data_IF_342903815253
#
_entry.id   IF_342903815253
#
_cell.length_a   1.000
_cell.length_b   1.000
_cell.length_c   1.000
_cell.angle_alpha   90.00
_cell.angle_beta   90.00
_cell.angle_gamma   90.00
#
_symmetry.space_group_name_H-M   'P 1'
#
loop_
_entity.id
_entity.type
_entity.pdbx_description
1 polymer ?
#
# COMPACT_ATOMS: atom_id res chain seq x y z
N UNK A 1 14.09 -2.42 13.35
CA UNK A 1 13.13 -2.70 11.65
C UNK A 1 13.12 -1.32 11.16
N UNK A 2 13.93 -1.70 9.68
CA UNK A 2 14.31 -0.39 9.20
C UNK A 2 13.36 -0.32 7.22
N UNK A 3 13.58 0.54 6.52
CA UNK A 3 12.56 0.18 5.31
C UNK A 3 12.50 1.47 4.65
N UNK A 4 11.42 1.50 4.00
CA UNK A 4 11.14 3.05 3.14
C UNK A 4 9.28 2.86 3.03
N UNK A 5 8.62 3.28 3.14
CA UNK A 5 7.40 3.71 2.64
C UNK A 5 7.55 4.73 1.22
N UNK A 6 6.97 4.45 0.12
CA UNK A 6 6.69 5.64 -0.83
C UNK A 6 5.36 5.17 -1.18
N UNK A 7 5.26 6.07 -1.35
CA UNK A 7 3.81 6.80 -1.82
C UNK A 7 3.84 7.34 -2.96
N UNK A 8 2.75 6.77 -3.86
CA UNK A 8 2.50 7.12 -5.24
C UNK A 8 1.17 7.01 -5.69
N UNK A 9 0.34 7.74 -5.95
CA UNK A 9 -0.85 7.93 -6.62
C UNK A 9 -2.09 6.63 -5.78
N UNK A 10 -2.11 5.20 -6.65
CA UNK A 10 -3.08 4.02 -6.43
C UNK A 10 -1.98 3.19 -6.15
N UNK A 11 -1.07 3.45 -5.82
CA UNK A 11 0.27 2.45 -5.48
C UNK A 11 1.04 3.13 -4.38
N UNK A 12 1.09 2.19 -3.23
CA UNK A 12 1.77 2.39 -2.19
C UNK A 12 2.84 1.52 -1.82
N UNK A 13 3.96 1.47 -1.69
CA UNK A 13 5.21 0.33 -1.62
C UNK A 13 5.39 0.56 -0.23
N UNK A 14 5.36 -0.67 0.60
CA UNK A 14 5.98 -0.60 1.70
C UNK A 14 6.95 -1.82 1.78
N UNK A 15 8.51 -1.08 2.11
CA UNK A 15 9.31 -2.02 2.11
C UNK A 15 10.06 -2.22 3.44
N UNK A 16 10.08 -3.41 4.29
CA UNK A 16 10.75 -3.69 5.27
C UNK A 16 11.77 -4.96 5.60
N UNK A 17 13.00 -4.28 6.06
CA UNK A 17 14.16 -5.24 6.33
C UNK A 17 14.17 -5.07 8.08
N UNK A 18 14.59 -6.21 8.49
CA UNK A 18 14.49 -6.80 9.86
C UNK A 18 15.08 -8.43 10.39
N UNK A 19 14.82 -8.57 11.34
CA UNK A 19 14.97 -9.73 12.19
C UNK A 19 13.72 -10.47 12.13
N UNK A 20 13.54 -11.52 12.04
CA UNK A 20 12.56 -12.46 11.76
C UNK A 20 11.20 -12.19 12.68
N UNK A 21 11.31 -12.34 14.04
CA UNK A 21 10.50 -12.29 14.80
C UNK A 21 9.62 -10.43 14.58
N UNK A 22 10.67 -9.32 14.17
CA UNK A 22 10.22 -8.24 14.03
C UNK A 22 9.02 -8.35 12.56
N UNK A 23 9.86 -9.26 11.52
CA UNK A 23 8.85 -9.15 10.59
C UNK A 23 7.29 -10.17 10.32
N UNK A 24 7.79 -11.19 11.07
CA UNK A 24 6.64 -11.88 11.47
C UNK A 24 5.44 -10.71 12.26
N UNK A 25 5.84 -9.99 13.11
CA UNK A 25 5.11 -9.25 14.05
C UNK A 25 4.47 -7.79 13.00
N UNK A 26 5.25 -7.27 11.67
CA UNK A 26 4.70 -6.57 10.82
C UNK A 26 3.96 -7.22 10.03
N UNK A 27 4.22 -7.72 9.61
CA UNK A 27 3.43 -8.98 8.47
C UNK A 27 2.31 -9.41 8.68
N UNK A 28 2.10 -9.84 10.60
CA UNK A 28 0.93 -9.91 11.15
C UNK A 28 -0.43 -8.90 11.53
N UNK A 29 1.02 -7.21 11.57
CA UNK A 29 0.23 -6.36 11.97
C UNK A 29 -0.68 -5.84 10.76
N UNK A 30 0.05 -5.83 9.27
CA UNK A 30 -0.31 -5.43 8.30
C UNK A 30 -1.36 -6.26 7.54
N UNK A 31 -1.26 -7.58 7.42
CA UNK A 31 -2.31 -8.28 6.96
C UNK A 31 -3.48 -9.03 7.64
N UNK A 32 -3.40 -8.88 9.04
CA UNK A 32 -4.45 -9.36 9.89
C UNK A 32 -5.16 -8.57 10.45
N UNK A 33 -4.79 -7.52 10.77
CA UNK A 33 -4.93 -7.01 12.54
C UNK A 33 -5.65 -5.21 11.74
N UNK A 34 -4.70 -4.93 10.37
CA UNK A 34 -5.30 -3.46 9.67
C UNK A 34 -6.65 -3.97 8.69
N UNK A 35 -7.47 -3.28 8.84
CA UNK A 35 -8.78 -3.62 8.27
C UNK A 35 -9.15 -2.84 6.78
N UNK A 36 -7.91 -2.91 5.79
CA UNK A 36 -7.81 -1.87 4.96
C UNK A 36 -8.84 -1.87 4.64
N UNK A 37 -9.76 -2.48 4.17
CA UNK A 37 -11.05 -2.16 3.22
C UNK A 37 -12.18 -1.55 3.98
N UNK A 38 -12.19 -1.76 5.67
CA UNK A 38 -13.04 -0.81 6.02
C UNK A 38 -13.27 0.38 5.83
N UNK A 39 -11.80 1.01 5.44
CA UNK A 39 -11.58 2.26 5.62
C UNK A 39 -12.31 3.03 4.24
N UNK A 40 -13.40 3.38 3.93
CA UNK A 40 -14.02 4.14 2.66
C UNK A 40 -13.52 5.12 3.03
N UNK A 41 -12.64 5.79 1.82
CA UNK A 41 -11.99 6.83 0.96
C UNK A 41 -13.11 7.75 1.06
N UNK A 42 -13.25 8.78 1.98
CA UNK A 42 -14.69 9.41 1.62
C UNK A 42 -15.90 9.58 3.18
N UNK A 43 -15.46 8.47 3.83
CA UNK A 43 -16.95 8.64 4.88
C UNK A 43 -16.88 9.46 5.96
N UNK A 44 -15.36 9.70 6.44
CA UNK A 44 -15.15 10.73 7.71
C UNK A 44 -15.96 12.34 7.19
N UNK A 45 -16.27 12.12 6.33
CA UNK A 45 -17.16 13.36 6.03
C UNK A 45 -18.39 13.76 6.20
N UNK A 46 -19.26 12.63 5.71
CA UNK A 46 -20.81 12.18 5.91
C UNK A 46 -20.92 11.88 7.84
N UNK A 47 -20.25 11.24 8.90
CA UNK A 47 -20.88 11.34 9.93
C UNK A 47 -20.90 12.08 10.82
N UNK A 48 -20.82 13.83 10.43
CA UNK A 48 -21.28 14.83 11.35
C UNK A 48 -22.90 15.18 10.93
N UNK A 49 -23.81 14.76 10.37
CA UNK A 49 -24.81 15.54 9.93
C UNK A 49 -25.93 14.23 9.76
N UNK A 50 -26.98 14.79 10.32
CA UNK A 50 -28.67 14.04 10.48
C UNK A 50 -28.29 12.38 10.39
N UNK A 51 -29.21 11.87 11.32
CA UNK A 51 -30.63 11.70 11.70
C UNK A 51 -31.27 12.83 10.67
N UNK A 52 -31.67 12.08 9.47
CA UNK A 52 -33.19 11.74 9.21
C UNK A 52 -33.15 11.05 8.34
N UNK A 53 -34.38 10.30 7.40
CA UNK A 53 -35.09 9.37 7.24
C UNK A 53 -34.19 9.20 5.36
N UNK A 54 -34.48 7.36 4.85
CA UNK A 54 -34.60 7.47 3.34
C UNK A 54 -34.33 8.42 2.47
N UNK A 55 -33.44 7.77 1.45
CA UNK A 55 -33.30 7.95 -0.10
C UNK A 55 -32.45 7.06 -0.47
N UNK A 56 -33.20 5.93 -1.55
CA UNK A 56 -32.98 5.18 -2.37
C UNK A 56 -32.78 5.49 -3.38
N UNK A 57 -31.55 5.76 -3.95
CA UNK A 57 -31.32 6.22 -5.30
C UNK A 57 -29.90 5.98 -5.77
N UNK A 58 -29.97 4.71 -6.81
CA UNK A 58 -29.13 4.53 -7.88
C UNK A 58 -27.26 5.66 -8.29
N UNK A 59 -26.64 5.36 -7.86
CA UNK A 59 -25.34 5.20 -8.96
C UNK A 59 -24.10 4.38 -8.90
N UNK A 60 -24.54 3.26 -9.77
CA UNK A 60 -24.26 2.38 -10.08
C UNK A 60 -22.86 2.31 -10.69
N UNK A 61 -21.82 3.55 -10.50
CA UNK A 61 -20.27 3.88 -10.71
C UNK A 61 -20.07 4.26 -10.05
N UNK A 62 -19.69 4.37 -8.75
CA UNK A 62 -18.63 4.86 -7.87
C UNK A 62 -18.03 3.92 -7.12
N UNK A 63 -16.89 3.86 -8.04
CA UNK A 63 -16.02 2.13 -7.90
C UNK A 63 -15.74 2.85 -6.76
N UNK A 64 -16.10 1.80 -5.80
CA UNK A 64 -15.60 1.60 -4.02
C UNK A 64 -14.26 1.43 -3.90
N UNK A 65 -12.84 2.32 -4.22
CA UNK A 65 -11.93 1.28 -4.13
C UNK A 65 -11.53 1.25 -2.53
N UNK A 66 -11.68 -0.44 -2.57
CA UNK A 66 -11.54 -1.28 -0.99
C UNK A 66 -9.41 -1.03 -1.56
N UNK A 67 -9.35 -0.31 -0.39
CA UNK A 67 -8.11 -0.36 0.13
C UNK A 67 -7.82 -1.97 0.34
N UNK A 68 -6.83 -2.33 0.08
CA UNK A 68 -5.93 -3.36 0.31
C UNK A 68 -4.50 -3.25 0.42
N UNK A 69 -4.03 -4.41 1.41
CA UNK A 69 -2.96 -4.66 1.34
C UNK A 69 -2.26 -5.57 1.16
N UNK A 70 -1.54 -6.51 -0.05
CA UNK A 70 -1.66 -7.37 -0.25
C UNK A 70 1.00 -7.54 0.15
N UNK A 71 1.12 -8.56 0.35
CA UNK A 71 2.30 -9.12 0.21
C UNK A 71 2.73 -9.35 -0.65
N UNK A 72 3.21 -8.52 -1.83
CA UNK A 72 4.25 -8.63 -3.00
C UNK A 72 5.43 -9.73 -2.85
N UNK A 73 6.28 -9.68 -2.18
CA UNK A 73 7.51 -10.63 -1.36
C UNK A 73 7.99 -10.64 -0.51
N UNK A 74 8.81 -11.88 0.12
CA UNK A 74 9.39 -12.01 1.39
C UNK A 74 10.61 -12.49 1.28
N UNK A 75 11.46 -12.51 1.47
CA UNK A 75 13.06 -13.35 1.42
C UNK A 75 13.90 -12.46 2.24
N UNK A 76 15.33 -13.29 2.04
CA UNK A 76 16.39 -12.72 2.43
C UNK A 76 17.26 -12.57 1.98
N UNK A 77 17.68 -11.62 2.31
CA UNK A 77 19.10 -10.49 1.34
C UNK A 77 20.31 -10.44 2.18
N UNK A 78 21.44 -10.67 1.39
CA UNK A 78 22.70 -10.80 2.13
C UNK A 78 22.78 -9.26 3.03
N UNK A 79 22.12 -7.65 2.66
CA UNK A 79 22.96 -6.92 3.00
C UNK A 79 21.64 -5.89 3.33
N UNK A 80 21.30 -4.97 4.26
CA UNK A 80 20.20 -4.31 4.62
C UNK A 80 20.59 -2.95 3.33
N UNK A 81 19.33 -2.50 2.81
CA UNK A 81 19.88 -1.73 2.01
C UNK A 81 19.24 -0.20 2.60
N UNK A 82 18.37 -0.66 3.55
CA UNK A 82 17.61 0.88 4.52
C UNK A 82 18.30 0.54 5.79
N UNK A 83 18.70 2.12 6.47
CA UNK A 83 19.22 2.19 7.92
C UNK A 83 18.57 2.31 8.59
N UNK A 84 17.26 3.33 8.13
CA UNK A 84 16.16 3.59 8.56
C UNK A 84 14.52 3.74 8.40
N UNK A 85 13.46 3.90 9.16
CA UNK A 85 12.42 3.38 8.21
C UNK A 85 11.51 5.32 7.63
N UNK A 86 11.90 5.40 6.56
CA UNK A 86 11.65 6.92 6.08
C UNK A 86 10.53 6.64 5.18
N UNK A 87 9.36 8.03 5.06
CA UNK A 87 8.19 8.07 4.40
C UNK A 87 8.30 8.71 3.05
N UNK A 88 8.37 8.24 1.65
CA UNK A 88 8.82 9.58 0.51
C UNK A 88 7.19 9.52 -0.10
N UNK A 89 6.72 10.62 -0.56
CA UNK A 89 5.82 11.01 -1.35
C UNK A 89 6.35 11.44 -2.52
N UNK A 90 6.00 10.36 -3.80
CA UNK A 90 6.82 10.83 -5.50
C UNK A 90 5.88 10.61 -6.43
N UNK A 91 5.55 11.86 -7.14
CA UNK A 91 5.02 12.07 -7.78
C UNK A 91 4.53 11.47 -9.26
N UNK A 92 6.04 10.91 -9.58
CA UNK A 92 6.23 9.78 -11.22
C UNK A 92 7.00 8.72 -10.68
N UNK A 93 6.45 7.66 -11.46
CA UNK A 93 7.17 6.05 -11.36
C UNK A 93 8.44 6.22 -11.67
N UNK A 94 8.96 6.85 -12.53
CA UNK A 94 10.51 7.19 -12.75
C UNK A 94 11.57 7.92 -11.64
N UNK A 95 11.18 8.54 -10.63
CA UNK A 95 11.17 8.72 -9.72
C UNK A 95 11.46 8.39 -8.47
N UNK A 96 9.99 7.31 -8.58
CA UNK A 96 10.36 6.15 -7.53
C UNK A 96 11.95 5.13 -7.63
N UNK A 97 11.92 4.43 -9.00
CA UNK A 97 12.71 3.78 -9.34
C UNK A 97 13.96 5.01 -9.20
N UNK A 98 14.16 5.34 -9.63
CA UNK A 98 15.11 6.23 -8.94
C UNK A 98 16.07 6.58 -7.79
N UNK A 99 14.96 6.66 -6.71
CA UNK A 99 14.92 6.70 -5.55
C UNK A 99 15.81 5.11 -4.74
N UNK A 100 14.75 3.95 -5.57
CA UNK A 100 15.41 2.13 -4.73
C UNK A 100 16.20 2.02 -5.54
N UNK A 101 16.68 2.53 -6.93
CA UNK A 101 17.98 2.65 -7.42
C UNK A 101 19.32 2.97 -6.56
N UNK A 102 19.41 4.24 -6.07
CA UNK A 102 19.96 5.05 -5.38
C UNK A 102 20.33 3.56 -4.02
N UNK A 103 19.68 2.64 -3.80
CA UNK A 103 19.70 1.79 -2.45
C UNK A 103 20.16 0.30 -3.10
N UNK A 104 20.41 0.22 -4.32
CA UNK A 104 20.18 -0.87 -5.19
C UNK A 104 18.79 -2.28 -5.07
N UNK A 105 18.02 -1.43 -5.03
CA UNK A 105 16.49 -2.32 -4.71
C UNK A 105 15.35 -1.69 -6.08
N UNK A 106 15.55 -1.11 -6.99
CA UNK A 106 14.81 -0.56 -8.00
C UNK A 106 13.79 -1.64 -8.40
N UNK A 107 14.45 -3.30 -8.25
CA UNK A 107 13.70 -4.33 -8.86
C UNK A 107 12.36 -4.09 -8.17
N UNK A 108 12.22 -3.92 -6.59
CA UNK A 108 11.10 -4.09 -5.79
C UNK A 108 9.79 -3.21 -5.95
N UNK A 109 10.53 -2.08 -7.43
CA UNK A 109 9.18 -1.43 -7.40
C UNK A 109 8.78 -1.79 -9.05
N UNK A 110 9.62 -2.31 -9.60
CA UNK A 110 9.20 -3.06 -11.18
C UNK A 110 8.16 -4.46 -10.54
N UNK A 111 8.36 -4.88 -9.54
CA UNK A 111 8.05 -6.00 -8.97
C UNK A 111 6.89 -5.82 -8.07
N UNK A 112 6.79 -4.67 -7.42
CA UNK A 112 5.38 -4.44 -7.28
C UNK A 112 4.57 -3.43 -7.66
N UNK A 113 4.52 -2.92 -9.09
CA UNK A 113 4.32 -2.40 -10.16
C UNK A 113 3.61 -3.34 -10.92
N UNK A 114 4.47 -4.59 -11.64
CA UNK A 114 3.94 -5.31 -12.27
C UNK A 114 2.84 -6.22 -11.51
N UNK A 115 2.59 -6.17 -10.47
CA UNK A 115 1.62 -7.08 -9.59
C UNK A 115 0.22 -6.16 -9.93
N UNK A 116 0.62 -4.87 -9.44
CA UNK A 116 -0.44 -4.00 -9.28
C UNK A 116 -1.69 -3.91 -10.48
N UNK A 117 -0.65 -3.86 -11.61
CA UNK A 117 -0.75 -3.47 -13.10
C UNK A 117 -1.87 -4.79 -13.03
N UNK A 118 -1.19 -6.67 -13.20
CA UNK A 118 -1.89 -7.55 -13.43
C UNK A 118 -3.49 -7.55 -12.38
N UNK A 119 -3.33 -7.28 -10.86
CA UNK A 119 -4.53 -7.40 -10.15
C UNK A 119 -5.77 -6.47 -10.54
N UNK A 120 -5.11 -5.44 -11.48
CA UNK A 120 -6.07 -4.29 -11.86
C UNK A 120 -6.93 -4.98 -13.45
N UNK A 121 -6.26 -5.76 -14.08
CA UNK A 121 -7.18 -6.67 -15.07
C UNK A 121 -7.81 -7.66 -15.15
N UNK A 122 -8.00 -8.33 -13.82
CA UNK A 122 -8.75 -9.61 -13.89
C UNK A 122 -10.21 -8.94 -13.67
N UNK A 123 -11.25 -9.04 -14.71
CA UNK A 123 -12.53 -8.66 -14.31
C UNK A 123 -13.10 -9.85 -13.60
N UNK A 124 -13.63 -9.73 -12.59
CA UNK A 124 -14.87 -11.02 -12.03
C UNK A 124 -16.71 -9.99 -12.55
#
# INVERSE_FOLDING_TARGET
MTGVMVIYKDINLIVVEGGPKQQKFYKNLMLNRIKWSEEIIGQEKKKKVADDEDEEDDDENTCKNFNECQLVWEGIVRNRAFNDFRVHLLQSPKQVREFLEKHGVSHYWDHAYSTSVLLSEDPE
#
